data_IF_408478416700
#
_entry.id   IF_408478416700
#
_cell.length_a   1.000
_cell.length_b   1.000
_cell.length_c   1.000
_cell.angle_alpha   90.00
_cell.angle_beta   90.00
_cell.angle_gamma   90.00
#
_symmetry.space_group_name_H-M   'P 1'
#
loop_
_entity.id
_entity.type
_entity.pdbx_description
1 polymer ?
#
# COMPACT_ATOMS: atom_id res chain seq x y z
N UNK A 1 10.63 -9.53 -9.55
CA UNK A 1 9.64 -8.79 -10.95
C UNK A 1 9.20 -7.72 -10.50
N UNK A 2 9.01 -7.67 -9.03
CA UNK A 2 7.66 -6.32 -8.58
C UNK A 2 8.58 -4.89 -8.87
N UNK A 3 9.95 -4.15 -8.72
CA UNK A 3 10.35 -3.39 -8.21
C UNK A 3 10.42 -3.21 -9.69
N UNK A 4 10.69 -2.79 -10.75
CA UNK A 4 10.57 -2.31 -12.11
C UNK A 4 8.42 -2.04 -12.30
N UNK A 5 7.59 -2.47 -11.84
CA UNK A 5 6.39 -2.49 -11.69
C UNK A 5 6.33 -1.46 -10.65
N UNK A 6 6.91 -1.26 -9.51
CA UNK A 6 6.77 -0.04 -8.84
C UNK A 6 7.17 1.06 -9.32
N UNK A 7 8.02 0.85 -9.93
CA UNK A 7 8.90 2.39 -10.56
C UNK A 7 8.33 2.86 -11.39
N UNK A 8 7.65 2.21 -12.37
CA UNK A 8 7.03 2.23 -13.29
C UNK A 8 5.38 2.44 -12.86
N UNK A 9 4.75 2.26 -12.04
CA UNK A 9 3.36 3.01 -11.22
C UNK A 9 3.97 4.26 -10.70
N UNK A 10 5.11 4.75 -10.02
CA UNK A 10 5.29 5.89 -10.03
C UNK A 10 5.93 7.14 -10.79
N UNK A 11 6.10 6.33 -12.17
CA UNK A 11 6.38 7.54 -13.17
C UNK A 11 4.95 7.65 -13.86
N UNK A 12 3.84 6.38 -14.13
CA UNK A 12 2.64 7.12 -14.65
C UNK A 12 1.93 8.06 -13.91
N UNK A 13 2.23 8.21 -12.24
CA UNK A 13 1.63 8.68 -11.10
C UNK A 13 2.48 9.85 -11.80
N UNK A 14 3.10 10.14 -11.77
CA UNK A 14 4.36 11.56 -11.51
C UNK A 14 3.81 12.20 -13.03
N UNK A 15 3.70 10.81 -14.16
CA UNK A 15 3.14 12.05 -15.59
C UNK A 15 1.77 12.58 -15.34
N UNK A 16 0.94 11.68 -15.27
CA UNK A 16 -0.41 12.22 -14.53
C UNK A 16 -0.69 13.34 -13.46
N UNK A 17 0.01 13.31 -12.46
CA UNK A 17 0.67 14.48 -11.82
C UNK A 17 0.98 15.73 -12.55
N UNK A 18 1.80 15.67 -13.51
CA UNK A 18 2.29 16.53 -14.33
C UNK A 18 1.08 16.87 -15.61
N UNK A 19 0.17 16.30 -15.69
CA UNK A 19 -0.95 16.53 -16.49
C UNK A 19 -1.33 17.97 -16.91
N UNK A 20 -0.38 18.41 -17.54
CA UNK A 20 -0.17 19.81 -17.97
C UNK A 20 -1.42 20.48 -18.95
N UNK A 21 -2.66 20.84 -18.34
CA UNK A 21 -3.27 21.94 -18.86
C UNK A 21 -2.92 22.86 -18.92
N UNK A 22 -2.51 23.18 -20.66
CA UNK A 22 -1.65 24.24 -20.77
C UNK A 22 -3.20 25.63 -20.86
N UNK A 23 -2.53 26.60 -19.93
CA UNK A 23 -2.87 27.84 -19.57
C UNK A 23 -1.90 28.33 -18.77
N UNK A 24 -1.56 29.38 -19.37
CA UNK A 24 -0.73 30.65 -19.24
C UNK A 24 0.01 31.11 -17.36
N UNK A 25 -0.30 29.91 -16.14
CA UNK A 25 -0.20 30.23 -15.41
C UNK A 25 1.12 28.77 -15.15
N UNK A 26 2.61 28.57 -15.04
CA UNK A 26 3.36 27.37 -14.83
C UNK A 26 3.67 26.84 -12.86
N UNK A 27 2.11 27.54 -12.36
CA UNK A 27 2.10 27.46 -11.36
C UNK A 27 0.72 27.18 -10.66
N UNK A 28 0.15 26.87 -11.58
CA UNK A 28 -1.19 26.04 -11.05
C UNK A 28 -1.07 24.87 -11.35
N UNK A 29 -1.05 23.89 -10.22
CA UNK A 29 -0.60 22.41 -10.12
C UNK A 29 -1.53 21.67 -11.03
N UNK A 30 -0.77 20.42 -11.00
CA UNK A 30 -1.82 19.49 -12.06
C UNK A 30 -3.33 18.60 -11.30
N UNK A 31 -3.48 18.29 -11.93
CA UNK A 31 -4.55 17.38 -11.33
C UNK A 31 -5.17 16.07 -11.30
N UNK A 32 -5.28 15.38 -10.59
CA UNK A 32 -5.60 13.89 -10.50
C UNK A 32 -7.08 13.95 -11.21
N UNK A 33 -7.74 14.00 -12.63
CA UNK A 33 -8.77 13.35 -13.05
C UNK A 33 -9.61 12.09 -12.53
N UNK A 34 -10.90 12.10 -12.57
CA UNK A 34 -11.55 11.04 -12.37
C UNK A 34 -11.59 9.97 -13.26
N UNK A 35 -10.70 10.20 -14.48
CA UNK A 35 -10.57 8.99 -15.67
C UNK A 35 -9.40 8.24 -15.48
N UNK A 36 -8.64 9.10 -15.08
CA UNK A 36 -7.33 8.78 -14.43
C UNK A 36 -7.40 7.64 -12.97
N UNK A 37 -8.09 8.15 -12.69
CA UNK A 37 -8.44 7.42 -11.22
C UNK A 37 -9.26 6.20 -11.80
N UNK A 38 -9.97 5.92 -12.67
CA UNK A 38 -10.31 4.69 -13.19
C UNK A 38 -9.22 4.10 -14.11
N UNK A 39 -8.42 4.43 -14.71
CA UNK A 39 -7.30 4.11 -15.21
C UNK A 39 -6.21 3.51 -13.93
N UNK A 40 -6.17 4.46 -13.12
CA UNK A 40 -5.47 3.77 -11.82
C UNK A 40 -5.82 2.40 -11.65
N UNK A 41 -7.18 1.97 -10.96
CA UNK A 41 -7.74 1.30 -10.69
C UNK A 41 -7.79 0.16 -11.33
N UNK A 42 -7.95 0.66 -12.84
CA UNK A 42 -8.16 -0.85 -13.83
C UNK A 42 -6.06 -1.27 -13.66
N UNK A 43 -5.37 -0.79 -13.74
CA UNK A 43 -3.71 -1.03 -13.43
C UNK A 43 -3.80 -1.72 -12.99
N UNK A 44 -4.59 -1.81 -11.35
CA UNK A 44 -4.75 -2.52 -10.02
C UNK A 44 -4.97 -3.69 -10.28
N UNK A 45 -6.06 -3.93 -11.15
CA UNK A 45 -6.51 -4.79 -11.30
C UNK A 45 -5.79 -6.19 -12.51
N UNK A 46 -5.17 -4.99 -13.12
CA UNK A 46 -4.25 -5.93 -14.33
C UNK A 46 -3.43 -6.54 -13.10
N UNK A 47 -2.65 -5.71 -12.80
CA UNK A 47 -1.49 -6.39 -11.94
C UNK A 47 -1.90 -7.28 -11.39
N UNK A 48 -2.93 -7.05 -10.22
CA UNK A 48 -3.20 -8.36 -9.40
C UNK A 48 -3.79 -9.41 -10.15
N UNK A 49 -4.66 -9.90 -11.21
CA UNK A 49 -5.00 -10.86 -11.99
C UNK A 49 -3.19 -11.70 -12.66
N UNK A 50 -2.02 -10.69 -13.19
CA UNK A 50 -0.96 -10.64 -13.46
C UNK A 50 -0.25 -11.61 -12.30
N UNK A 51 -0.13 -11.14 -10.59
CA UNK A 51 0.20 -11.58 -9.82
C UNK A 51 -0.82 -13.72 -9.80
N UNK A 52 -1.68 -13.16 -9.66
CA UNK A 52 -2.91 -14.37 -9.50
C UNK A 52 -2.32 -15.49 -10.49
N UNK A 53 -2.11 -14.98 -12.01
CA UNK A 53 -1.42 -15.79 -13.24
C UNK A 53 0.06 -16.42 -12.77
N UNK A 54 1.03 -15.76 -12.17
CA UNK A 54 1.95 -16.21 -12.40
C UNK A 54 2.53 -17.48 -10.92
N UNK A 55 1.73 -16.72 -9.69
CA UNK A 55 1.36 -17.53 -8.29
C UNK A 55 0.93 -18.76 -9.14
N UNK A 56 -0.04 -19.35 -9.97
CA UNK A 56 -0.98 -20.08 -10.21
C UNK A 56 0.02 -21.23 -10.76
N UNK A 57 0.68 -20.09 -11.96
CA UNK A 57 1.97 -20.82 -13.06
C UNK A 57 2.64 -21.74 -11.89
N UNK A 58 3.15 -21.11 -11.20
CA UNK A 58 4.67 -21.21 -10.51
C UNK A 58 3.86 -22.96 -9.51
N UNK A 59 2.95 -22.69 -9.02
CA UNK A 59 2.73 -23.92 -8.32
C UNK A 59 2.16 -24.92 -9.10
N UNK A 60 1.53 -25.19 -10.17
CA UNK A 60 2.12 -25.99 -11.38
C UNK A 60 3.21 -26.49 -11.38
N UNK A 61 4.33 -25.51 -11.84
CA UNK A 61 5.38 -26.38 -12.28
C UNK A 61 6.38 -27.20 -11.05
N UNK A 62 6.16 -26.56 -9.76
CA UNK A 62 6.41 -27.16 -8.26
C UNK A 62 5.98 -27.93 -7.95
N UNK A 63 4.62 -28.55 -8.40
CA UNK A 63 3.72 -29.76 -8.69
C UNK A 63 4.24 -30.88 -9.80
N UNK A 64 4.81 -30.56 -10.49
CA UNK A 64 5.43 -31.41 -11.56
C UNK A 64 6.30 -31.45 -11.48
N UNK A 65 7.80 -31.04 -10.53
CA UNK A 65 9.02 -31.41 -9.80
C UNK A 65 8.97 -32.08 -9.05
N UNK A 66 8.11 -32.00 -8.03
CA UNK A 66 7.78 -32.67 -6.79
C UNK A 66 7.81 -34.06 -7.10
N UNK A 67 8.52 -35.26 -6.93
CA UNK A 67 8.85 -36.13 -6.47
C UNK A 67 7.57 -36.81 -5.46
N UNK A 68 6.65 -37.16 -5.70
CA UNK A 68 5.72 -37.29 -4.22
C UNK A 68 6.04 -38.42 -3.31
N UNK A 69 7.33 -38.55 -2.88
CA UNK A 69 8.16 -38.91 -1.51
C UNK A 69 8.63 -37.74 -0.50
N UNK A 70 8.48 -36.69 -0.91
CA UNK A 70 8.55 -35.25 -0.10
C UNK A 70 7.16 -34.20 0.04
N UNK A 71 6.38 -34.69 -0.46
CA UNK A 71 4.92 -33.76 0.29
C UNK A 71 4.86 -33.51 1.86
N UNK A 72 4.96 -31.93 1.99
CA UNK A 72 5.10 -31.67 3.56
C UNK A 72 4.47 -31.98 3.60
N UNK A 73 4.18 -32.52 5.42
CA UNK A 73 2.93 -32.47 5.80
C UNK A 73 2.10 -31.73 6.09
N UNK A 74 0.89 -31.63 5.75
CA UNK A 74 -0.06 -30.67 5.61
C UNK A 74 -0.25 -29.76 7.03
N UNK A 75 -0.26 -28.90 6.93
CA UNK A 75 -0.23 -27.79 8.11
C UNK A 75 -1.17 -28.22 9.23
N UNK A 76 -0.69 -28.93 10.33
CA UNK A 76 -1.49 -29.27 11.31
C UNK A 76 -1.93 -28.06 12.16
N UNK A 77 -3.19 -27.85 11.45
CA UNK A 77 -4.10 -26.50 11.99
C UNK A 77 -4.96 -26.42 11.32
N UNK A 78 -6.26 -26.34 11.87
CA UNK A 78 -7.55 -26.13 11.61
C UNK A 78 -7.74 -24.83 10.79
N UNK A 79 -7.71 -25.09 9.51
CA UNK A 79 -7.47 -23.55 8.37
C UNK A 79 -8.48 -22.37 8.91
N UNK A 80 -9.65 -22.69 10.09
CA UNK A 80 -10.73 -21.56 10.95
C UNK A 80 -9.41 -20.78 11.69
N UNK A 81 -8.57 -21.64 12.43
CA UNK A 81 -7.65 -21.07 13.40
C UNK A 81 -6.62 -20.68 12.93
N UNK A 82 -6.01 -20.88 11.81
CA UNK A 82 -4.79 -19.89 10.89
C UNK A 82 -5.68 -18.63 10.67
N UNK A 83 -6.53 -18.63 10.36
CA UNK A 83 -7.63 -17.10 9.74
C UNK A 83 -7.90 -16.71 10.82
N UNK A 84 -8.41 -17.01 11.81
CA UNK A 84 -8.48 -16.67 13.25
C UNK A 84 -7.40 -15.73 13.74
N UNK A 85 -5.98 -16.40 13.94
CA UNK A 85 -5.15 -16.21 13.93
C UNK A 85 -4.28 -14.62 13.20
N UNK A 86 -4.52 -14.73 11.85
CA UNK A 86 -4.53 -13.83 10.99
C UNK A 86 -5.18 -12.59 11.37
N UNK A 87 -6.64 -12.77 11.45
CA UNK A 87 -7.55 -11.29 11.39
C UNK A 87 -7.23 -10.97 12.91
N UNK A 88 -6.98 -11.24 14.09
CA UNK A 88 -6.84 -11.37 15.29
C UNK A 88 -5.53 -10.24 15.14
N UNK A 89 -4.83 -10.67 14.27
CA UNK A 89 -3.44 -10.31 13.86
C UNK A 89 -3.31 -8.91 13.54
N UNK A 90 -3.94 -8.64 12.65
CA UNK A 90 -4.54 -8.04 11.86
C UNK A 90 -5.07 -6.83 12.56
N UNK A 91 -6.19 -7.00 12.85
CA UNK A 91 -7.00 -6.28 13.76
C UNK A 91 -6.35 -5.69 15.28
N UNK A 92 -4.95 -6.52 15.69
CA UNK A 92 -4.54 -5.80 17.03
C UNK A 92 -3.54 -4.95 16.03
N UNK A 93 -3.03 -5.44 14.98
CA UNK A 93 -1.82 -4.25 14.64
C UNK A 93 -2.37 -2.93 14.33
N UNK A 94 -3.67 -2.79 13.44
CA UNK A 94 -4.85 -1.83 13.13
C UNK A 94 -5.14 -0.45 14.09
N UNK A 95 -5.72 -1.46 15.25
CA UNK A 95 -6.05 -0.85 16.34
C UNK A 95 -4.79 -0.28 17.20
N UNK A 96 -3.32 -0.48 17.52
CA UNK A 96 -2.19 -0.69 18.27
C UNK A 96 -1.83 0.48 17.46
N UNK A 97 -1.75 0.87 15.78
CA UNK A 97 -1.40 1.33 14.94
C UNK A 97 -2.01 3.06 15.44
N UNK A 98 -3.43 3.07 15.39
CA UNK A 98 -4.51 4.14 15.46
C UNK A 98 -4.60 4.67 16.73
N UNK A 99 -4.12 3.90 17.91
CA UNK A 99 -3.85 4.01 19.34
C UNK A 99 -2.88 5.11 19.40
N UNK A 100 -1.24 4.55 18.81
CA UNK A 100 0.23 5.09 19.11
C UNK A 100 -0.59 6.34 18.10
N UNK A 101 -0.68 6.29 16.89
CA UNK A 101 -1.12 7.51 15.78
C UNK A 101 -1.69 8.79 17.37
N UNK A 102 -3.20 8.61 17.41
CA UNK A 102 -3.90 9.22 18.37
C UNK A 102 -3.60 9.97 19.41
N UNK A 103 -2.31 8.74 20.56
CA UNK A 103 -1.52 9.56 21.75
C UNK A 103 -0.46 10.22 21.24
N UNK A 104 0.02 10.22 20.33
CA UNK A 104 1.55 10.81 19.96
C UNK A 104 0.75 11.97 18.98
N UNK A 105 -0.22 12.44 18.16
CA UNK A 105 -0.82 13.17 17.92
C UNK A 105 -1.48 14.45 19.07
N UNK A 106 -1.78 13.78 19.85
CA UNK A 106 -2.08 14.59 21.29
C UNK A 106 -1.18 15.30 21.96
N UNK A 107 -0.01 14.18 22.25
CA UNK A 107 1.26 15.01 22.91
C UNK A 107 1.52 16.22 21.99
N UNK A 108 1.38 15.69 20.58
CA UNK A 108 1.93 16.57 19.30
C UNK A 108 1.41 18.12 19.43
N UNK A 109 0.59 18.02 19.66
CA UNK A 109 -0.36 18.81 19.43
C UNK A 109 -0.63 20.04 20.87
N UNK A 110 -1.07 19.47 22.11
CA UNK A 110 -1.37 19.68 23.44
C UNK A 110 0.10 19.85 24.36
N UNK A 111 1.21 19.73 24.11
CA UNK A 111 1.92 19.32 24.98
C UNK A 111 3.18 19.98 24.22
N UNK A 112 3.47 19.75 22.93
CA UNK A 112 4.59 20.56 21.70
C UNK A 112 3.94 21.71 21.09
N UNK A 113 2.46 21.90 21.07
CA UNK A 113 2.12 23.11 20.08
C UNK A 113 2.42 22.74 18.59
N UNK A 114 2.51 21.45 18.29
CA UNK A 114 2.68 21.36 17.21
C UNK A 114 1.06 21.66 16.10
N UNK A 115 2.13 22.10 15.22
CA UNK A 115 0.56 22.34 14.14
C UNK A 115 -0.16 20.82 13.52
N UNK A 116 -1.43 21.06 13.61
CA UNK A 116 -2.51 19.98 12.94
C UNK A 116 -1.66 19.55 11.13
N UNK A 117 -1.06 20.44 10.78
CA UNK A 117 -0.60 19.83 9.37
C UNK A 117 0.85 19.20 9.60
N UNK A 118 1.38 19.85 10.61
CA UNK A 118 2.82 19.02 10.57
C UNK A 118 2.45 17.76 11.20
N UNK A 119 1.60 17.42 12.05
CA UNK A 119 1.13 16.08 13.33
C UNK A 119 0.58 15.24 11.72
N UNK A 120 -0.17 15.84 10.85
CA UNK A 120 -0.55 15.04 9.69
C UNK A 120 0.44 14.22 8.88
N UNK A 121 1.36 15.29 8.45
CA UNK A 121 2.58 15.05 7.20
C UNK A 121 3.32 14.25 8.03
N UNK A 122 3.72 14.16 9.42
CA UNK A 122 4.63 13.42 10.13
C UNK A 122 4.14 12.26 10.98
N UNK A 123 3.45 12.42 11.90
CA UNK A 123 2.75 11.36 12.90
C UNK A 123 1.65 10.75 12.15
N UNK A 124 0.55 10.90 11.63
CA UNK A 124 -0.23 10.34 10.72
C UNK A 124 0.43 9.32 10.09
N UNK A 125 1.14 10.40 8.75
CA UNK A 125 1.57 9.44 7.88
C UNK A 125 2.65 8.30 8.35
N UNK A 126 3.44 8.65 9.13
CA UNK A 126 4.44 7.62 9.60
C UNK A 126 3.53 6.29 10.58
N UNK A 127 2.59 6.78 11.17
CA UNK A 127 1.50 6.16 12.07
C UNK A 127 0.42 4.56 11.15
N UNK A 128 0.44 5.46 10.08
CA UNK A 128 -0.52 4.59 8.84
C UNK A 128 0.20 3.49 8.01
N UNK A 129 1.53 3.52 8.45
CA UNK A 129 2.78 2.53 8.00
C UNK A 129 3.50 1.67 8.50
N UNK A 130 2.68 1.77 9.96
CA UNK A 130 3.77 0.94 10.84
C UNK A 130 3.12 -0.33 10.46
N UNK A 131 1.91 -0.79 10.90
CA UNK A 131 1.68 -2.06 10.55
C UNK A 131 2.45 -2.87 9.30
N UNK A 132 2.52 -2.19 8.45
CA UNK A 132 3.68 -2.40 7.48
C UNK A 132 4.77 -2.71 8.18
N UNK A 133 5.64 -1.56 8.30
CA UNK A 133 6.46 -1.99 8.99
C UNK A 133 7.01 -3.06 9.84
N UNK A 134 5.94 -3.49 10.65
CA UNK A 134 5.96 -4.32 11.77
C UNK A 134 6.00 -5.37 11.00
N UNK A 135 5.09 -6.05 10.17
CA UNK A 135 4.95 -6.86 9.34
C UNK A 135 6.43 -7.39 8.71
N UNK A 136 6.53 -6.38 8.16
CA UNK A 136 8.18 -6.13 7.42
C UNK A 136 8.80 -6.82 8.08
N UNK A 137 9.08 -6.29 9.24
CA UNK A 137 10.44 -6.64 10.62
C UNK A 137 10.11 -7.72 10.77
N UNK A 138 9.15 -8.41 11.56
CA UNK A 138 8.70 -9.82 11.85
C UNK A 138 9.26 -10.75 10.68
N UNK A 139 8.82 -10.89 9.35
CA UNK A 139 9.04 -11.52 7.99
C UNK A 139 10.46 -11.33 8.06
N UNK A 140 11.19 -10.13 8.06
CA UNK A 140 12.36 -10.28 8.05
C UNK A 140 13.63 -11.46 9.37
N UNK A 141 12.93 -10.70 10.66
CA UNK A 141 13.58 -12.13 11.76
C UNK A 141 13.39 -12.98 11.38
N UNK A 142 12.24 -13.44 10.71
CA UNK A 142 11.68 -15.41 10.30
C UNK A 142 12.42 -15.55 9.25
N UNK A 143 13.59 -14.61 8.47
CA UNK A 143 13.85 -15.17 7.23
C UNK A 143 12.95 -15.17 5.87
N UNK A 144 11.81 -14.58 6.49
CA UNK A 144 10.67 -14.78 5.10
C UNK A 144 11.26 -13.47 4.78
N UNK A 145 12.12 -13.13 3.85
CA UNK A 145 12.57 -11.72 3.13
C UNK A 145 11.63 -11.68 2.03
N UNK A 146 10.80 -12.73 1.07
CA UNK A 146 9.99 -12.78 0.25
C UNK A 146 8.61 -11.72 0.24
N UNK A 147 8.31 -12.46 2.09
CA UNK A 147 7.15 -12.21 2.52
C UNK A 147 7.44 -10.57 3.34
N UNK A 148 8.47 -9.88 3.24
CA UNK A 148 8.36 -8.42 3.79
C UNK A 148 8.96 -7.68 2.52
N UNK A 149 9.53 -8.14 1.21
CA UNK A 149 9.45 -7.56 0.45
C UNK A 149 8.12 -6.94 -0.20
N UNK A 150 6.86 -8.32 -0.67
CA UNK A 150 6.29 -8.46 -0.79
C UNK A 150 5.01 -7.33 -0.23
N UNK A 151 5.00 -7.58 1.09
CA UNK A 151 4.24 -6.77 1.41
C UNK A 151 4.73 -5.26 1.21
N UNK A 152 6.05 -4.60 1.58
CA UNK A 152 6.51 -3.14 1.57
C UNK A 152 6.31 -2.86 -0.01
N UNK A 153 6.88 -3.84 -1.01
CA UNK A 153 6.49 -3.35 -2.67
C UNK A 153 4.56 -3.05 -2.81
N UNK A 154 3.95 -4.01 -2.55
CA UNK A 154 2.57 -4.63 -2.60
C UNK A 154 1.94 -3.46 -1.83
N UNK A 155 1.77 -3.26 -1.04
CA UNK A 155 1.33 -1.82 -0.05
C UNK A 155 1.51 -0.44 -0.65
N UNK A 156 3.08 -0.18 -1.31
CA UNK A 156 2.80 0.93 -2.02
C UNK A 156 2.37 1.04 -4.03
N UNK A 157 2.15 0.21 -4.31
CA UNK A 157 1.56 -0.30 -4.78
C UNK A 157 -0.26 0.10 -5.02
N UNK A 158 -0.32 -0.98 -4.15
CA UNK A 158 -1.95 -0.67 -3.62
C UNK A 158 -2.38 0.58 -3.18
N UNK A 159 -1.68 1.21 -2.69
CA UNK A 159 -1.87 3.03 -2.18
C UNK A 159 -1.77 3.18 -3.11
N UNK A 160 -0.96 3.53 -4.21
CA UNK A 160 -0.25 4.16 -5.07
C UNK A 160 -1.68 3.93 -6.04
N UNK A 161 -1.82 3.43 -6.68
CA UNK A 161 -3.06 2.81 -7.54
C UNK A 161 -4.95 2.78 -6.82
N UNK A 162 -4.95 2.24 -5.78
CA UNK A 162 -6.28 1.65 -5.31
C UNK A 162 -6.69 3.40 -4.76
N UNK A 163 -5.66 3.79 -3.62
CA UNK A 163 -6.02 4.97 -2.77
C UNK A 163 -6.26 6.23 -3.47
N UNK A 164 -5.29 6.87 -4.09
CA UNK A 164 -5.28 7.57 -4.91
C UNK A 164 -6.08 7.50 -6.09
N UNK A 165 -6.36 6.22 -7.27
CA UNK A 165 -7.03 5.79 -7.85
C UNK A 165 -8.84 5.97 -7.44
N UNK A 166 -9.07 5.12 -6.32
CA UNK A 166 -10.67 5.57 -5.68
C UNK A 166 -10.71 7.28 -5.65
N UNK A 167 -9.75 7.62 -4.98
CA UNK A 167 -10.17 9.21 -4.50
C UNK A 167 -10.55 10.35 -5.71
N UNK A 168 -9.73 9.98 -6.53
CA UNK A 168 -9.63 10.60 -7.97
C UNK A 168 -10.92 10.36 -8.70
N UNK A 169 -11.55 9.14 -8.66
CA UNK A 169 -12.95 8.63 -9.07
C UNK A 169 -14.17 9.27 -8.23
N UNK A 170 -13.85 9.47 -6.96
CA UNK A 170 -14.89 10.58 -6.50
C UNK A 170 -14.73 11.68 -6.44
N UNK A 171 -13.34 12.40 -6.36
CA UNK A 171 -13.14 13.63 -6.33
C UNK A 171 -11.91 13.97 -7.17
N UNK A 172 -11.87 15.42 -8.37
CA UNK A 172 -10.87 15.20 -9.04
C UNK A 172 -10.20 15.95 -7.74
N UNK A 173 -8.06 15.84 -7.72
CA UNK A 173 -7.28 15.71 -6.51
C UNK A 173 -6.71 17.09 -7.72
N UNK A 174 -6.61 18.10 -6.72
CA UNK A 174 -6.17 19.01 -7.61
C UNK A 174 -4.67 18.85 -6.32
N UNK A 175 -3.67 19.50 -6.97
CA UNK A 175 -2.02 19.41 -6.54
C UNK A 175 -1.67 20.55 -6.95
N UNK A 176 -1.50 21.28 -5.93
CA UNK A 176 -0.52 22.60 -5.54
C UNK A 176 -1.83 23.49 -5.47
N UNK A 177 -2.55 23.72 -5.34
CA UNK A 177 -3.84 24.82 -4.73
C UNK A 177 -3.41 25.03 -3.09
N UNK A 178 -2.60 26.26 -3.10
CA UNK A 178 -2.29 27.14 -2.31
C UNK A 178 -3.14 27.98 -1.59
N UNK A 179 -4.25 27.99 -2.19
CA UNK A 179 -5.07 28.95 -1.48
C UNK A 179 -6.34 28.56 -0.71
N UNK A 180 -5.90 27.38 -0.11
CA UNK A 180 -7.32 26.93 1.15
C UNK A 180 -6.40 26.85 2.35
N UNK A 181 -5.83 27.89 3.11
CA UNK A 181 -6.20 28.60 4.27
C UNK A 181 -6.82 29.07 4.76
#
# INVERSE_FOLDING_TARGET
>A
VDTPIMLSTYAVLALMAMNYRSSDDFISGGAILRWEGLVMVGLLIVYLYSLYRYARNRSIEELEEVNLEEVPAEPQGRLGIMILKVVAGAAGLALGGQTLVDGASWIAENVFGASERFVGITIVALGTSLPELITSMVAVVRGEMDISLGNIIGSNIFNSLMVLGATAIMRTINIGDRKST
#
